data_IF_834677749227
#
_entry.id   IF_834677749227
#
_cell.length_a   1.000
_cell.length_b   1.000
_cell.length_c   1.000
_cell.angle_alpha   90.00
_cell.angle_beta   90.00
_cell.angle_gamma   90.00
#
_symmetry.space_group_name_H-M   'P 1'
#
loop_
_entity.id
_entity.type
_entity.pdbx_description
1 polymer ?
#
# COMPACT_ATOMS: atom_id res chain seq x y z
N UNK A 1 22.71 -15.11 27.71
CA UNK A 1 21.97 -13.69 27.46
C UNK A 1 20.73 -13.47 27.06
N UNK A 2 20.16 -12.80 27.87
CA UNK A 2 18.54 -12.65 28.01
C UNK A 2 18.25 -11.60 26.84
N UNK A 3 17.99 -12.12 25.40
CA UNK A 3 17.30 -11.23 24.48
C UNK A 3 16.66 -9.61 25.13
N UNK A 4 16.77 -8.46 24.31
CA UNK A 4 16.34 -7.25 25.11
C UNK A 4 14.90 -7.63 24.43
N UNK A 5 14.37 -7.49 25.60
CA UNK A 5 12.54 -7.27 25.43
C UNK A 5 12.65 -6.20 24.22
N UNK A 6 12.07 -6.40 23.35
CA UNK A 6 11.33 -5.30 22.29
C UNK A 6 9.82 -4.42 22.88
N UNK A 7 10.41 -3.46 23.32
CA UNK A 7 9.72 -2.33 24.00
C UNK A 7 8.92 -1.30 22.51
N UNK A 8 7.66 -1.68 22.11
CA UNK A 8 6.85 -1.12 21.20
C UNK A 8 7.08 0.08 21.48
N UNK A 9 7.35 1.49 21.14
CA UNK A 9 7.10 3.00 21.66
C UNK A 9 5.99 3.64 20.69
N UNK A 10 5.99 3.12 19.66
CA UNK A 10 4.68 3.85 18.42
C UNK A 10 3.66 2.38 18.65
N UNK A 11 2.20 3.12 18.47
CA UNK A 11 1.25 2.54 18.04
C UNK A 11 1.49 1.50 16.72
N UNK A 12 1.31 0.14 16.40
CA UNK A 12 1.32 -0.34 15.39
C UNK A 12 0.22 -0.85 14.67
N UNK A 13 0.52 -0.72 13.35
CA UNK A 13 -0.60 -0.84 12.19
C UNK A 13 -0.39 -1.69 11.31
N UNK A 14 -1.20 -2.67 10.90
CA UNK A 14 -0.45 -3.44 9.32
C UNK A 14 -1.20 -2.73 8.54
N UNK A 15 -1.04 -2.39 7.09
CA UNK A 15 -1.24 -2.01 5.79
C UNK A 15 -0.72 -3.04 5.01
N UNK A 16 -1.24 -2.64 3.68
CA UNK A 16 -0.48 -3.29 2.63
C UNK A 16 -1.25 -2.65 1.34
N UNK A 17 -0.31 -2.97 0.00
CA UNK A 17 -1.15 -2.39 -1.17
C UNK A 17 -2.00 -3.67 -2.03
N UNK A 18 -2.59 -3.17 -2.55
CA UNK A 18 -4.19 -4.11 -3.08
C UNK A 18 -3.92 -2.97 -4.53
N UNK A 19 -4.28 -3.68 -5.92
CA UNK A 19 -5.20 -3.34 -6.85
C UNK A 19 -4.18 -4.35 -8.01
N UNK A 20 -4.77 -3.65 -9.31
CA UNK A 20 -4.59 -5.11 -10.50
C UNK A 20 -3.12 -4.69 -10.46
N UNK A 21 -2.51 -5.95 -11.61
CA UNK A 21 -1.38 -6.28 -11.61
C UNK A 21 -0.43 -4.89 -12.85
N UNK A 22 0.60 -4.82 -13.07
CA UNK A 22 1.37 -3.46 -13.54
C UNK A 22 0.64 -1.73 -12.98
N UNK A 23 -0.31 -1.94 -12.09
CA UNK A 23 -0.02 -0.92 -11.64
C UNK A 23 0.78 -0.05 -10.35
N UNK A 24 1.66 -0.69 -10.48
CA UNK A 24 2.54 -0.50 -9.54
C UNK A 24 2.42 -0.07 -7.96
N UNK A 25 1.73 -1.37 -6.84
CA UNK A 25 2.00 -1.96 -6.01
C UNK A 25 3.61 -1.71 -5.57
N UNK A 26 4.24 -2.51 -6.04
CA UNK A 26 5.32 -2.66 -5.80
C UNK A 26 6.58 -1.61 -6.23
N UNK A 27 6.25 -1.19 -6.92
CA UNK A 27 6.76 0.44 -7.16
C UNK A 27 6.51 1.18 -6.23
N UNK A 28 5.18 1.35 -5.58
CA UNK A 28 4.88 2.45 -4.59
C UNK A 28 5.34 1.88 -3.60
N UNK A 29 5.61 0.88 -2.99
CA UNK A 29 5.94 -0.33 -1.51
C UNK A 29 7.30 0.53 -1.43
N UNK A 30 8.16 0.81 -2.68
CA UNK A 30 9.45 1.18 -2.82
C UNK A 30 10.34 2.15 -2.76
N UNK A 31 8.80 3.43 -3.31
CA UNK A 31 8.49 4.32 -3.23
C UNK A 31 8.56 4.89 -1.66
N UNK A 32 7.92 4.30 -1.05
CA UNK A 32 7.57 4.74 0.36
C UNK A 32 8.43 4.08 1.30
N UNK A 33 9.39 3.43 0.92
CA UNK A 33 10.64 2.81 1.72
C UNK A 33 11.63 3.76 1.33
N UNK A 34 11.64 4.06 0.23
CA UNK A 34 12.45 5.28 -0.21
C UNK A 34 12.59 6.46 0.31
N UNK A 35 11.52 6.92 0.53
CA UNK A 35 11.19 8.39 0.58
C UNK A 35 11.31 8.25 2.45
N UNK A 36 10.92 7.27 3.12
CA UNK A 36 11.08 7.48 4.48
C UNK A 36 12.18 6.78 5.25
N UNK A 37 13.02 6.07 4.48
CA UNK A 37 14.96 6.01 4.83
C UNK A 37 15.74 7.51 4.26
N UNK A 38 15.14 8.45 3.18
CA UNK A 38 15.63 9.63 3.54
C UNK A 38 15.52 10.61 5.00
N UNK A 39 14.55 10.25 5.92
CA UNK A 39 13.84 10.88 6.85
C UNK A 39 14.62 9.79 8.41
N UNK A 40 15.60 8.62 7.59
CA UNK A 40 16.05 7.57 8.81
C UNK A 40 14.78 6.78 9.60
N UNK A 41 13.50 6.49 8.78
CA UNK A 41 12.66 5.98 9.25
C UNK A 41 12.27 4.57 8.89
N UNK A 42 12.98 4.50 7.86
CA UNK A 42 13.33 3.08 7.62
C UNK A 42 14.22 2.51 6.74
N UNK A 43 14.31 1.53 6.13
CA UNK A 43 15.67 0.58 5.29
C UNK A 43 14.52 0.99 4.17
N UNK A 44 15.72 1.53 2.98
CA UNK A 44 15.54 1.58 1.41
C UNK A 44 14.96 -0.18 1.20
N UNK A 45 14.02 -0.38 0.68
CA UNK A 45 14.06 -1.74 -0.23
C UNK A 45 13.60 -1.75 -1.40
N UNK A 46 14.48 -1.74 -2.18
CA UNK A 46 14.25 -1.68 -3.69
C UNK A 46 13.34 -2.22 -4.21
N UNK A 47 12.47 -2.52 -5.88
CA UNK A 47 12.28 -3.35 -6.09
C UNK A 47 12.25 -4.94 -6.29
N UNK A 48 13.42 -4.89 -6.59
CA UNK A 48 13.77 -6.76 -6.66
C UNK A 48 14.44 -6.76 -5.28
N UNK A 49 14.13 -6.15 -4.79
CA UNK A 49 14.59 -6.64 -2.94
C UNK A 49 13.24 -7.44 -2.70
N UNK A 50 12.14 -6.47 -2.88
CA UNK A 50 10.79 -6.84 -2.07
C UNK A 50 10.04 -8.48 -3.08
N UNK A 51 10.59 -7.98 -4.31
CA UNK A 51 9.95 -9.00 -5.46
C UNK A 51 11.35 -10.00 -6.06
N UNK A 52 11.66 -10.59 -4.70
CA UNK A 52 12.96 -11.32 -4.63
C UNK A 52 12.83 -12.73 -5.31
N UNK A 53 11.84 -13.21 -5.14
CA UNK A 53 11.67 -14.71 -5.98
C UNK A 53 12.67 -14.63 -7.23
N UNK A 54 13.14 -15.26 -7.34
CA UNK A 54 13.90 -16.33 -8.80
C UNK A 54 12.05 -16.14 -10.10
N UNK A 55 11.25 -16.79 -9.84
CA UNK A 55 10.06 -16.85 -10.24
C UNK A 55 8.95 -15.39 -10.48
N UNK A 56 9.43 -14.22 -9.54
CA UNK A 56 8.83 -13.27 -9.89
C UNK A 56 9.71 -12.55 -10.47
N UNK A 57 11.14 -12.31 -10.79
CA UNK A 57 11.91 -11.36 -11.13
C UNK A 57 12.06 -11.97 -12.95
N UNK A 58 11.90 -13.35 -13.20
CA UNK A 58 11.34 -13.95 -14.45
C UNK A 58 10.20 -13.66 -15.02
N UNK A 59 9.35 -12.99 -14.54
CA UNK A 59 7.78 -12.93 -14.99
C UNK A 59 7.86 -11.56 -14.94
N UNK A 60 8.26 -10.67 -13.83
CA UNK A 60 7.93 -9.31 -13.79
C UNK A 60 6.82 -8.94 -12.73
N UNK A 61 6.48 -9.94 -11.86
CA UNK A 61 5.46 -9.63 -11.29
C UNK A 61 5.18 -10.40 -9.44
N UNK A 62 4.43 -9.97 -9.12
CA UNK A 62 4.65 -10.41 -7.59
C UNK A 62 3.67 -11.66 -7.98
N UNK A 63 4.20 -12.46 -6.46
CA UNK A 63 3.76 -14.35 -6.59
C UNK A 63 3.31 -14.16 -5.34
N UNK A 64 4.37 -14.16 -4.70
CA UNK A 64 4.45 -13.87 -3.03
C UNK A 64 3.70 -12.65 -1.92
N UNK A 65 3.22 -12.70 -1.27
CA UNK A 65 3.57 -11.50 -0.31
C UNK A 65 4.73 -11.27 0.34
N UNK A 66 4.98 -9.87 0.14
CA UNK A 66 6.21 -9.58 0.39
C UNK A 66 5.82 -8.40 1.81
N UNK A 67 7.03 -8.54 3.01
CA UNK A 67 6.27 -7.32 4.06
C UNK A 67 7.90 -6.78 4.23
N UNK A 68 7.69 -5.23 4.32
CA UNK A 68 8.23 -4.54 5.15
C UNK A 68 7.59 -3.63 5.94
N UNK A 69 8.70 -2.73 6.64
CA UNK A 69 8.93 -2.12 8.16
C UNK A 69 9.02 -0.90 8.07
N UNK A 70 8.61 -0.58 8.44
CA UNK A 70 9.17 1.57 8.57
C UNK A 70 8.09 1.98 9.53
N UNK A 71 8.27 3.27 9.79
CA UNK A 71 7.71 4.03 10.69
C UNK A 71 7.58 5.75 10.10
N UNK A 72 6.69 6.22 10.23
CA UNK A 72 6.38 7.58 10.80
C UNK A 72 6.95 7.99 12.05
N UNK A 73 6.03 9.54 12.13
CA UNK A 73 6.39 10.24 13.42
C UNK A 73 5.58 9.37 14.99
N UNK A 74 4.07 9.10 14.36
CA UNK A 74 2.79 8.99 14.77
C UNK A 74 3.06 7.01 15.02
N UNK A 75 3.41 6.09 14.10
CA UNK A 75 2.92 5.37 13.74
C UNK A 75 4.12 4.30 13.47
N UNK A 76 4.11 2.98 14.02
CA UNK A 76 5.11 1.60 13.11
C UNK A 76 4.40 0.90 12.37
N UNK A 77 4.69 0.52 11.14
CA UNK A 77 3.72 -0.09 9.82
C UNK A 77 4.61 -1.37 9.33
N UNK A 78 3.83 -2.35 9.47
CA UNK A 78 3.88 -3.29 8.74
C UNK A 78 3.54 -3.66 7.64
N UNK A 79 3.70 -3.38 6.32
CA UNK A 79 3.11 -3.27 5.26
C UNK A 79 2.88 -4.88 4.12
N UNK A 80 2.66 -4.94 3.81
CA UNK A 80 2.09 -6.35 3.14
C UNK A 80 1.90 -5.81 1.89
N UNK A 81 2.97 -6.27 0.95
CA UNK A 81 3.03 -5.57 -0.85
C UNK A 81 2.37 -7.35 -1.23
N UNK A 82 0.64 -7.08 -1.89
CA UNK A 82 0.05 -8.15 -2.57
C UNK A 82 0.09 -8.25 -3.88
N UNK A 83 -0.02 -9.89 -4.32
CA UNK A 83 0.05 -10.21 -5.70
C UNK A 83 -1.21 -9.08 -6.54
N UNK A 84 -0.74 -9.15 -7.47
CA UNK A 84 -1.99 -8.35 -8.47
C UNK A 84 -2.92 -9.24 -9.31
N UNK A 85 -2.02 -10.55 -9.69
CA UNK A 85 -2.33 -11.05 -10.61
C UNK A 85 -3.30 -12.07 -10.26
N UNK A 86 -4.42 -12.59 -11.11
CA UNK A 86 -5.67 -13.05 -10.99
C UNK A 86 -5.33 -14.75 -10.29
N UNK A 87 -4.09 -15.80 -11.05
CA UNK A 87 -3.59 -16.69 -10.42
C UNK A 87 -3.33 -16.80 -9.21
N UNK A 88 -2.86 -15.39 -7.98
CA UNK A 88 -2.72 -15.34 -6.89
C UNK A 88 -3.03 -15.12 -6.10
N UNK A 89 -4.86 -14.85 -5.98
CA UNK A 89 -5.73 -14.59 -5.81
C UNK A 89 -5.82 -14.58 -4.13
N UNK A 90 -5.37 -16.61 -3.83
CA UNK A 90 -5.00 -17.00 -2.52
C UNK A 90 -4.50 -16.29 -1.85
N UNK A 91 -2.75 -15.48 -2.02
CA UNK A 91 -1.89 -15.33 -1.37
C UNK A 91 -2.43 -13.55 -1.08
N UNK A 92 -3.24 -13.04 -1.94
CA UNK A 92 -3.68 -11.29 -1.80
C UNK A 92 -4.28 -11.78 -0.55
N UNK A 93 -5.55 -13.30 -0.73
CA UNK A 93 -6.72 -12.86 0.64
C UNK A 93 -5.76 -13.31 1.29
N UNK A 94 -4.74 -13.96 1.62
CA UNK A 94 -3.65 -14.08 2.93
C UNK A 94 -3.21 -12.86 3.71
N UNK A 95 -2.50 -12.21 2.52
CA UNK A 95 -1.71 -10.95 3.17
C UNK A 95 -3.04 -9.89 3.51
N UNK A 96 -4.29 -9.79 2.57
CA UNK A 96 -4.96 -9.00 2.72
C UNK A 96 -5.98 -9.48 4.57
N UNK A 97 -5.90 -10.00 5.00
CA UNK A 97 -6.63 -10.53 6.27
C UNK A 97 -5.70 -10.16 7.22
N UNK A 98 -4.74 -9.59 6.94
CA UNK A 98 -3.90 -9.37 7.97
C UNK A 98 -3.88 -7.79 8.10
N UNK A 99 -4.40 -6.96 7.40
CA UNK A 99 -4.08 -5.69 7.01
C UNK A 99 -4.65 -5.10 8.11
N UNK A 100 -5.26 -3.93 8.88
CA UNK A 100 -5.88 -3.07 9.24
C UNK A 100 -6.13 -2.43 8.49
N UNK A 101 -5.56 -1.74 7.64
CA UNK A 101 -5.95 -0.83 6.33
C UNK A 101 -5.24 -1.03 5.00
N UNK A 102 -6.04 -0.55 3.99
CA UNK A 102 -5.22 -0.83 2.85
C UNK A 102 -4.66 0.17 2.03
N UNK A 103 -3.78 -0.10 0.93
CA UNK A 103 -3.27 1.60 0.09
C UNK A 103 -3.89 0.61 -1.67
N UNK A 104 -4.98 0.88 -2.05
CA UNK A 104 -5.48 1.02 -3.13
C UNK A 104 -4.66 1.33 -4.35
N UNK A 105 -3.57 0.75 -5.37
CA UNK A 105 -3.46 1.57 -6.30
C UNK A 105 -3.70 1.55 -7.35
N UNK A 106 -4.10 2.44 -8.12
CA UNK A 106 -4.80 2.65 -9.57
C UNK A 106 -4.19 2.97 -10.09
N UNK A 107 -3.76 2.28 -11.62
CA UNK A 107 -3.21 3.14 -12.66
C UNK A 107 -3.74 4.51 -12.76
N UNK A 108 -3.65 5.75 -12.81
CA UNK A 108 -4.61 7.29 -13.46
C UNK A 108 -4.24 6.78 -15.17
N UNK A 109 -3.49 6.10 -16.06
CA UNK A 109 -3.52 5.68 -17.35
C UNK A 109 -4.78 4.51 -18.06
N UNK A 110 -4.95 4.14 -16.62
CA UNK A 110 -5.68 2.89 -17.28
C UNK A 110 -7.04 2.78 -16.44
N UNK A 111 -6.95 3.39 -15.38
CA UNK A 111 -8.04 3.43 -14.61
C UNK A 111 -8.73 1.74 -13.77
N UNK A 112 -10.00 2.10 -12.88
CA UNK A 112 -9.82 0.87 -12.43
C UNK A 112 -9.93 -0.69 -13.53
N UNK A 113 -9.45 -1.23 -13.31
CA UNK A 113 -9.24 -2.59 -13.78
C UNK A 113 -9.83 -3.98 -13.57
N UNK A 114 -9.96 -5.04 -13.99
CA UNK A 114 -11.14 -6.31 -13.20
C UNK A 114 -10.37 -6.75 -11.76
N UNK A 115 -9.26 -6.74 -11.99
CA UNK A 115 -8.65 -7.16 -11.11
C UNK A 115 -8.66 -5.94 -9.38
N UNK A 116 -8.82 -4.70 -10.50
CA UNK A 116 -9.04 -3.92 -8.86
C UNK A 116 -10.84 -3.87 -8.20
N UNK A 117 -11.49 -4.26 -8.95
CA UNK A 117 -12.87 -4.55 -8.83
C UNK A 117 -13.27 -6.01 -7.57
N UNK A 118 -11.82 -6.97 -7.97
CA UNK A 118 -12.01 -8.28 -7.20
C UNK A 118 -11.07 -7.71 -5.63
N UNK A 119 -9.95 -7.06 -5.69
CA UNK A 119 -9.53 -7.19 -4.77
C UNK A 119 -9.82 -5.63 -3.58
N UNK A 120 -11.05 -4.95 -4.05
CA UNK A 120 -11.98 -3.76 -3.43
C UNK A 120 -12.78 -5.33 -2.75
N UNK A 121 -13.36 -6.16 -3.24
CA UNK A 121 -14.80 -6.85 -2.94
C UNK A 121 -13.86 -7.96 -1.88
N UNK A 122 -12.38 -8.23 -2.14
CA UNK A 122 -12.15 -9.39 -1.58
C UNK A 122 -11.77 -8.61 0.21
N UNK A 123 -11.21 -7.79 -0.28
CA UNK A 123 -10.49 -7.05 1.06
C UNK A 123 -11.78 -6.38 1.97
N UNK A 124 -12.78 -6.55 1.45
CA UNK A 124 -14.33 -5.97 1.97
C UNK A 124 -14.70 -7.52 2.79
N UNK A 125 -14.75 -8.35 2.18
CA UNK A 125 -14.62 -9.50 2.67
C UNK A 125 -13.91 -10.51 3.81
N UNK A 126 -12.47 -9.91 3.90
CA UNK A 126 -11.92 -10.22 5.03
C UNK A 126 -11.78 -9.62 5.96
N UNK A 127 -12.48 -7.93 5.76
CA UNK A 127 -12.57 -7.19 7.03
C UNK A 127 -11.67 -5.85 6.93
N UNK A 128 -10.84 -5.75 6.02
CA UNK A 128 -10.41 -4.02 6.00
C UNK A 128 -11.55 -3.51 5.71
N UNK A 129 -11.34 -2.31 6.75
CA UNK A 129 -11.96 -1.40 6.77
C UNK A 129 -11.89 -0.14 6.07
N UNK A 130 -10.66 0.16 6.32
CA UNK A 130 -10.19 1.54 5.74
C UNK A 130 -9.81 1.40 4.63
N UNK A 131 -9.42 1.83 3.95
CA UNK A 131 -8.88 2.27 2.32
C UNK A 131 -8.13 3.73 2.12
N UNK A 132 -7.17 4.07 1.54
CA UNK A 132 -6.65 5.06 0.94
C UNK A 132 -6.25 4.81 -0.25
N UNK A 133 -6.25 5.59 -1.42
CA UNK A 133 -6.17 5.52 -2.99
C UNK A 133 -4.88 5.97 -3.12
N UNK A 134 -4.09 5.41 -3.82
CA UNK A 134 -3.22 6.35 -4.58
C UNK A 134 -3.50 6.18 -6.19
N UNK A 135 -3.82 6.88 -6.47
CA UNK A 135 -3.63 7.69 -7.85
C UNK A 135 -1.79 7.38 -8.87
N UNK A 136 -1.60 6.76 -9.62
CA UNK A 136 -0.15 6.27 -9.80
C UNK A 136 0.16 6.21 -11.08
N UNK A 137 1.07 6.79 -11.95
CA UNK A 137 1.46 6.89 -13.19
C UNK A 137 1.02 8.03 -13.76
N UNK A 138 0.77 9.19 -12.91
CA UNK A 138 0.41 10.23 -13.39
C UNK A 138 0.88 11.10 -14.30
N UNK A 139 2.34 11.30 -13.95
CA UNK A 139 3.26 11.20 -15.38
C UNK A 139 2.74 10.48 -16.78
N UNK A 140 2.06 9.88 -16.77
CA UNK A 140 1.74 9.32 -17.77
C UNK A 140 0.59 10.21 -18.49
N UNK A 141 -0.11 10.84 -17.92
CA UNK A 141 -1.35 11.87 -18.29
C UNK A 141 -1.20 12.84 -18.29
N UNK A 142 -1.23 13.38 -19.44
CA UNK A 142 -1.18 14.73 -19.87
C UNK A 142 -3.03 15.67 -19.25
N UNK A 143 -3.82 14.91 -19.30
CA UNK A 143 -4.82 15.86 -19.25
C UNK A 143 -5.68 15.84 -17.47
N UNK A 144 -5.89 17.02 -17.53
CA UNK A 144 -6.35 16.95 -16.09
C UNK A 144 -7.58 16.78 -15.80
N UNK A 145 -8.56 16.56 -17.06
CA UNK A 145 -10.42 15.85 -16.79
C UNK A 145 -9.61 14.77 -16.77
N UNK A 146 -9.07 13.71 -17.32
CA UNK A 146 -8.92 12.77 -17.23
C UNK A 146 -8.54 12.20 -15.86
N UNK A 147 -7.68 12.62 -15.52
CA UNK A 147 -7.45 12.04 -13.92
C UNK A 147 -8.25 12.22 -13.08
N UNK A 148 -9.28 13.67 -13.21
CA UNK A 148 -10.97 13.80 -12.53
C UNK A 148 -11.77 12.90 -12.66
N UNK A 149 -11.68 12.15 -14.17
CA UNK A 149 -12.78 11.44 -14.61
C UNK A 149 -12.35 9.95 -13.80
N UNK A 150 -11.21 9.44 -14.10
CA UNK A 150 -10.77 7.90 -12.86
C UNK A 150 -10.67 8.02 -11.56
N UNK A 151 -10.50 9.48 -11.03
CA UNK A 151 -10.91 9.71 -9.42
C UNK A 151 -12.25 9.70 -9.42
N UNK A 152 -13.12 10.01 -9.78
CA UNK A 152 -14.34 9.58 -9.86
C UNK A 152 -14.94 8.09 -9.70
N UNK A 153 -14.38 7.45 -11.41
CA UNK A 153 -14.70 6.11 -11.30
C UNK A 153 -14.05 5.00 -10.15
N UNK A 154 -13.06 5.59 -9.69
CA UNK A 154 -12.88 5.28 -8.29
C UNK A 154 -13.74 5.04 -7.00
N UNK A 155 -13.85 6.36 -6.80
CA UNK A 155 -15.17 6.63 -5.88
C UNK A 155 -16.59 6.17 -6.03
N UNK A 156 -16.89 5.79 -7.38
CA UNK A 156 -17.98 5.57 -7.69
C UNK A 156 -18.13 3.55 -6.99
N UNK A 157 -16.72 3.24 -7.43
CA UNK A 157 -16.40 1.81 -7.38
C UNK A 157 -16.81 1.33 -5.89
N UNK A 158 -15.84 2.27 -5.03
CA UNK A 158 -15.43 2.02 -3.46
C UNK A 158 -17.05 2.02 -3.12
N UNK A 159 -17.58 3.15 -3.56
CA UNK A 159 -19.17 2.95 -2.95
C UNK A 159 -20.09 2.17 -3.37
N UNK A 160 -19.82 1.24 -4.31
CA UNK A 160 -20.69 -0.04 -4.92
C UNK A 160 -20.15 -1.14 -3.91
N UNK A 161 -18.83 -0.77 -3.43
CA UNK A 161 -18.56 -2.20 -2.04
C UNK A 161 -18.71 -1.89 -0.97
N UNK A 162 -19.02 -1.00 -1.07
CA UNK A 162 -19.69 -0.65 0.59
C UNK A 162 -18.93 0.33 1.77
N UNK A 163 -17.49 1.06 0.82
CA UNK A 163 -16.81 1.81 1.67
C UNK A 163 -17.28 3.26 1.14
N UNK A 164 -16.40 4.26 2.33
CA UNK A 164 -17.38 6.06 2.19
C UNK A 164 -16.70 6.17 0.86
N UNK A 165 -16.91 5.88 -0.38
CA UNK A 165 -16.27 6.54 -1.46
C UNK A 165 -15.97 7.79 -1.50
N UNK A 166 -16.79 8.97 -1.21
CA UNK A 166 -16.33 10.24 -1.21
C UNK A 166 -15.83 10.78 0.19
N UNK A 167 -15.84 10.46 0.83
CA UNK A 167 -14.71 10.79 2.11
C UNK A 167 -12.94 9.79 1.75
N UNK A 168 -13.17 9.18 1.14
CA UNK A 168 -11.53 8.32 1.08
C UNK A 168 -10.71 9.24 0.41
N UNK A 169 -9.79 9.24 1.23
CA UNK A 169 -8.39 10.29 0.39
C UNK A 169 -7.75 9.77 -0.77
N UNK A 170 -7.94 10.34 -1.66
CA UNK A 170 -7.43 9.91 -3.37
C UNK A 170 -5.79 10.91 -3.22
N UNK A 171 -4.60 10.05 -3.33
CA UNK A 171 -3.38 11.04 -4.05
C UNK A 171 -2.93 10.68 -5.24
N UNK A 172 -2.31 11.44 -5.73
CA UNK A 172 -2.13 11.51 -7.55
C UNK A 172 -0.55 11.79 -7.27
N UNK A 173 -0.04 10.63 -8.18
CA UNK A 173 1.21 10.84 -8.06
C UNK A 173 1.68 9.91 -9.09
N UNK A 174 3.41 9.75 -8.97
CA UNK A 174 4.41 8.86 -9.82
C UNK A 174 5.34 8.00 -9.08
N UNK A 175 5.16 6.57 -8.52
CA UNK A 175 5.93 6.35 -8.08
C UNK A 175 7.14 6.03 -8.19
N UNK A 176 7.54 6.14 -10.02
CA UNK A 176 8.86 6.07 -10.82
C UNK A 176 9.40 7.37 -10.45
N UNK A 177 8.77 8.24 -10.57
CA UNK A 177 9.71 9.23 -11.03
C UNK A 177 10.11 9.73 -8.99
N UNK A 178 9.43 9.28 -8.37
CA UNK A 178 9.97 9.20 -6.96
C UNK A 178 11.17 8.20 -7.08
N UNK A 179 11.02 6.78 -7.49
CA UNK A 179 12.55 6.12 -7.44
C UNK A 179 13.84 6.44 -8.10
N UNK A 180 13.16 7.34 -9.51
CA UNK A 180 14.51 7.57 -10.62
C UNK A 180 15.24 8.87 -9.93
N UNK A 181 14.46 9.71 -8.65
CA UNK A 181 15.09 10.45 -8.05
C UNK A 181 16.42 10.60 -7.63
N UNK A 182 17.33 11.34 -7.86
CA UNK A 182 18.61 11.23 -7.22
C UNK A 182 19.10 12.22 -6.43
N UNK A 183 17.67 13.20 -5.49
CA UNK A 183 17.37 13.83 -4.48
C UNK A 183 17.67 13.30 -3.62
N UNK A 184 18.51 13.57 -2.35
CA UNK A 184 18.10 13.49 -1.21
C UNK A 184 17.74 14.07 -0.23
N UNK A 185 17.24 15.56 -0.84
CA UNK A 185 16.20 16.38 0.34
C UNK A 185 14.98 15.89 0.48
N UNK A 186 14.77 15.72 1.55
CA UNK A 186 12.82 14.95 1.80
C UNK A 186 12.10 15.86 1.47
N UNK A 187 12.23 17.43 1.77
CA UNK A 187 11.59 18.20 0.91
C UNK A 187 11.38 18.81 -0.46
N UNK A 188 11.72 18.35 -1.38
CA UNK A 188 11.82 17.70 -2.38
C UNK A 188 10.90 17.79 -3.10
N UNK A 189 9.96 18.09 -4.28
CA UNK A 189 8.28 18.21 -4.75
C UNK A 189 8.69 16.74 -5.16
N UNK A 190 9.35 16.04 -5.74
CA UNK A 190 8.87 14.66 -6.15
C UNK A 190 8.74 14.01 -4.95
N UNK A 191 9.14 13.77 -3.76
CA UNK A 191 9.20 12.81 -3.08
C UNK A 191 7.33 13.93 -2.01
N UNK A 192 6.73 14.89 -2.80
CA UNK A 192 5.16 15.13 -1.83
C UNK A 192 3.99 14.60 -1.71
N UNK A 193 3.68 13.28 -3.05
CA UNK A 193 2.72 12.62 -3.38
C UNK A 193 3.30 11.88 -2.12
N UNK A 194 4.30 10.68 -2.00
CA UNK A 194 4.65 9.97 -1.18
C UNK A 194 4.03 10.34 0.13
N UNK A 195 4.80 11.61 0.75
CA UNK A 195 4.65 12.07 2.29
C UNK A 195 2.76 12.44 2.22
N UNK A 196 2.34 12.99 0.88
CA UNK A 196 0.85 13.28 1.18
C UNK A 196 0.29 11.98 1.48
N UNK A 197 0.42 10.93 0.90
CA UNK A 197 0.44 9.38 0.77
C UNK A 197 0.58 8.65 2.35
N UNK A 198 1.91 9.38 2.58
CA UNK A 198 1.44 8.63 4.29
C UNK A 198 1.19 9.37 5.19
N UNK A 199 0.77 11.02 5.29
CA UNK A 199 -0.30 11.96 5.75
C UNK A 199 -1.52 11.38 6.21
N UNK A 200 -2.17 11.01 4.88
CA UNK A 200 -3.24 10.48 4.74
C UNK A 200 -3.92 9.00 5.28
N UNK A 201 -2.28 8.48 5.58
CA UNK A 201 -2.68 6.77 5.90
C UNK A 201 -2.76 7.08 7.49
N UNK A 202 -1.48 7.87 7.93
CA UNK A 202 -1.42 8.11 9.24
C UNK A 202 -2.77 8.86 9.99
N UNK A 203 -3.23 9.39 9.07
CA UNK A 203 -4.62 10.61 9.73
C UNK A 203 -6.19 9.64 9.62
N UNK A 204 -6.30 8.63 8.39
CA UNK A 204 -7.35 8.50 7.94
C UNK A 204 -7.17 7.14 8.42
N UNK A 205 -6.63 6.16 8.23
CA UNK A 205 -6.85 4.25 8.92
C UNK A 205 -6.72 4.50 10.70
N UNK A 206 -7.34 4.27 11.19
CA UNK A 206 -7.24 4.33 12.67
C UNK A 206 -6.47 3.74 14.01
N UNK A 207 -5.55 3.94 14.58
CA UNK A 207 -4.96 3.09 15.59
C UNK A 207 -5.59 1.57 15.40
N UNK A 208 -5.53 0.48 15.65
CA UNK A 208 -6.69 -0.62 15.99
C UNK A 208 -6.65 -1.23 17.34
N UNK A 209 -7.42 -1.52 17.82
CA UNK A 209 -7.94 -1.47 19.10
C UNK A 209 -7.53 -3.20 19.19
N UNK A 210 -6.45 -3.80 20.16
CA UNK A 210 -5.66 -5.29 19.89
C UNK A 210 -6.35 -5.29 21.02
N UNK A 211 -7.23 -6.88 21.40
CA UNK A 211 -7.75 -7.28 22.47
C UNK A 211 -6.37 -8.00 23.27
N UNK A 212 -5.61 -6.88 24.12
CA UNK A 212 -4.64 -7.81 24.72
C UNK A 212 -5.03 -8.65 26.00
N UNK A 213 -6.04 -8.07 26.63
CA UNK A 213 -6.73 -9.22 27.62
C UNK A 213 -7.49 -10.04 26.89
N UNK A 214 -7.54 -10.62 25.83
CA UNK A 214 -8.11 -12.18 25.55
C UNK A 214 -6.82 -13.46 25.46
N UNK A 215 -7.29 -14.43 25.47
CA UNK A 215 -6.49 -15.83 25.36
C UNK A 215 -5.22 -14.99 23.82
N UNK A 216 -4.46 -15.66 24.00
CA UNK A 216 -3.22 -15.69 22.71
C UNK A 216 -3.82 -16.57 21.76
N UNK A 217 -4.30 -16.12 20.28
CA UNK A 217 -4.80 -16.74 19.10
C UNK A 217 -3.63 -16.54 18.70
N UNK A 218 -3.17 -17.47 17.15
CA UNK A 218 -2.64 -17.53 15.94
C UNK A 218 -3.07 -17.78 14.64
N UNK A 219 -3.62 -17.48 14.37
CA UNK A 219 -4.29 -18.19 13.11
C UNK A 219 -3.02 -18.85 12.13
N UNK A 220 -3.28 -20.26 11.81
CA UNK A 220 -2.04 -21.21 10.89
C UNK A 220 -2.52 -20.68 9.74
N UNK A 221 -1.96 -20.45 8.65
CA UNK A 221 -1.85 -20.27 7.30
C UNK A 221 -1.20 -21.37 6.66
N UNK A 222 -1.75 -21.97 5.15
CA UNK A 222 -1.10 -23.41 4.82
C UNK A 222 -0.48 -22.11 3.29
#
# INVERSE_FOLDING_TARGET
>A
MAKAKFERTKPHVNIGTIGHVDHGKTTTTAAITKYLSLLGKAKFEAYDQIDGAPEEKARGITINTAHVEYETDNRHYAHVDCPGHADYVKNMITGAAQMDGAILVVSAADGPMPQTREHILLARQVGVKYIVVYLNKCDMVDDPELLELVEMEVRDLLSEYGFPGDEIPIIKGSSLNVLESTSTDPNDPVYAPIKELMDAVDSYIPTPERPIDQPFLMPVED
#
